data_IF_113505745134
#
_entry.id   IF_113505745134
#
_cell.length_a   1.000
_cell.length_b   1.000
_cell.length_c   1.000
_cell.angle_alpha   90.00
_cell.angle_beta   90.00
_cell.angle_gamma   90.00
#
_symmetry.space_group_name_H-M   'P 1'
#
loop_
_entity.id
_entity.type
_entity.pdbx_description
1 polymer ?
#
# COMPACT_ATOMS: atom_id res chain seq x y z
N UNK A 1 -70.78 0.77 -18.66
CA UNK A 1 -69.71 1.53 -19.12
C UNK A 1 -69.06 1.28 -17.55
N UNK A 2 -68.00 0.87 -17.21
CA UNK A 2 -67.18 -0.16 -16.26
C UNK A 2 -66.46 1.02 -16.00
N UNK A 3 -65.82 2.17 -14.43
CA UNK A 3 -64.80 2.65 -14.31
C UNK A 3 -63.56 2.47 -13.44
N UNK A 4 -62.64 2.26 -14.26
CA UNK A 4 -61.40 1.16 -13.88
C UNK A 4 -61.05 2.51 -13.13
N UNK A 5 -61.09 1.81 -11.70
CA UNK A 5 -59.77 2.66 -10.66
C UNK A 5 -58.82 2.34 -10.98
N UNK A 6 -57.52 3.16 -10.92
CA UNK A 6 -56.04 3.38 -11.26
C UNK A 6 -55.51 3.28 -10.12
N UNK A 7 -55.13 1.91 -9.18
CA UNK A 7 -54.09 2.19 -7.75
C UNK A 7 -52.94 2.24 -8.68
N UNK A 8 -52.69 3.72 -7.83
CA UNK A 8 -50.83 4.12 -8.14
C UNK A 8 -50.33 3.26 -7.26
N UNK A 9 -49.46 2.66 -7.06
CA UNK A 9 -48.36 2.09 -6.39
C UNK A 9 -47.27 3.43 -6.15
N UNK A 10 -47.57 3.62 -4.94
CA UNK A 10 -46.16 4.40 -4.52
C UNK A 10 -45.22 3.39 -4.27
N UNK A 11 -44.37 3.65 -5.18
CA UNK A 11 -42.66 3.06 -4.99
C UNK A 11 -42.28 3.94 -3.82
N UNK A 12 -42.28 3.33 -2.58
CA UNK A 12 -41.42 3.29 -1.40
C UNK A 12 -40.30 3.31 -1.87
N UNK A 13 -39.60 4.49 -2.51
CA UNK A 13 -38.08 4.32 -2.08
C UNK A 13 -37.25 3.14 -1.12
N UNK A 14 -36.88 2.29 -1.64
CA UNK A 14 -35.41 1.96 -0.94
C UNK A 14 -34.70 2.62 -0.17
N UNK A 15 -34.59 3.49 1.17
CA UNK A 15 -33.23 4.45 1.09
C UNK A 15 -31.90 3.90 0.84
N UNK A 16 -31.21 4.71 -0.28
CA UNK A 16 -29.91 4.14 -0.53
C UNK A 16 -29.29 4.09 1.05
N UNK A 17 -28.87 3.10 1.38
CA UNK A 17 -27.90 2.64 2.98
C UNK A 17 -26.41 3.97 2.60
N UNK A 18 -26.21 4.77 3.13
CA UNK A 18 -25.25 5.98 2.82
C UNK A 18 -24.24 4.75 2.77
N UNK A 19 -23.00 5.15 1.90
CA UNK A 19 -22.00 4.34 2.01
C UNK A 19 -20.95 5.12 3.14
N UNK A 20 -20.60 4.19 4.57
CA UNK A 20 -20.15 4.77 5.16
C UNK A 20 -19.06 5.29 5.12
N UNK A 21 -18.10 6.22 5.44
CA UNK A 21 -17.04 7.37 4.90
C UNK A 21 -16.10 6.22 5.16
N UNK A 22 -15.51 5.92 4.05
CA UNK A 22 -14.08 4.51 4.23
C UNK A 22 -12.96 4.91 5.40
N UNK A 23 -12.67 4.59 6.37
CA UNK A 23 -11.64 5.24 7.42
C UNK A 23 -10.30 4.32 6.92
N UNK A 24 -9.69 5.40 7.73
CA UNK A 24 -8.14 4.84 7.61
C UNK A 24 -7.65 4.59 9.48
N UNK A 25 -8.17 3.58 9.90
CA UNK A 25 -7.07 3.43 11.42
C UNK A 25 -5.88 3.80 11.21
N UNK A 26 -5.15 4.32 12.28
CA UNK A 26 -3.64 4.94 12.58
C UNK A 26 -3.20 3.50 12.03
N UNK A 27 -2.19 3.22 11.74
CA UNK A 27 -0.95 2.31 11.80
C UNK A 27 -0.44 1.83 13.41
N UNK A 28 -0.92 2.82 14.08
CA UNK A 28 -0.63 1.85 15.30
C UNK A 28 -1.59 1.02 16.08
N UNK A 29 -2.97 0.95 15.59
CA UNK A 29 -3.89 0.14 15.65
C UNK A 29 -2.91 -1.42 14.97
N UNK A 30 -2.63 -1.22 13.68
CA UNK A 30 -2.06 -2.18 13.53
C UNK A 30 -0.82 -2.67 13.94
N UNK A 31 0.01 -1.96 14.33
CA UNK A 31 1.33 -2.41 14.97
C UNK A 31 1.15 -3.34 16.50
N UNK A 32 -0.43 -2.52 17.15
CA UNK A 32 -0.41 -3.85 18.89
C UNK A 32 -0.34 -5.33 18.17
N UNK A 33 -0.34 -5.88 16.98
CA UNK A 33 -0.86 -6.90 16.43
C UNK A 33 0.85 -7.56 15.36
N UNK A 34 0.87 -6.51 14.60
CA UNK A 34 1.70 -7.21 13.66
C UNK A 34 3.08 -6.35 13.74
N UNK A 35 3.46 -5.42 15.06
CA UNK A 35 4.83 -5.04 14.84
C UNK A 35 6.02 -5.69 15.76
N UNK A 36 5.35 -6.40 16.23
CA UNK A 36 7.03 -7.83 16.85
C UNK A 36 6.64 -8.77 16.04
N UNK A 37 7.41 -9.19 15.78
CA UNK A 37 7.11 -10.98 15.03
C UNK A 37 9.23 -11.13 14.83
N UNK A 38 9.81 -12.18 15.74
CA UNK A 38 10.90 -12.80 15.23
C UNK A 38 10.66 -13.38 13.56
N UNK A 39 11.95 -13.51 13.15
CA UNK A 39 11.71 -14.62 11.87
C UNK A 39 12.25 -16.00 12.81
N UNK A 40 11.47 -17.29 12.13
CA UNK A 40 11.93 -18.47 12.43
C UNK A 40 12.99 -18.86 12.29
N UNK A 41 13.71 -19.68 13.04
CA UNK A 41 15.02 -20.12 13.14
C UNK A 41 15.85 -20.29 11.60
N UNK A 42 14.59 -20.96 10.53
CA UNK A 42 15.10 -21.49 9.29
C UNK A 42 15.09 -20.14 8.33
N UNK A 43 14.47 -19.19 8.69
CA UNK A 43 14.78 -18.05 8.15
C UNK A 43 16.35 -17.32 7.70
N UNK A 44 16.34 -17.14 6.33
CA UNK A 44 17.47 -16.30 5.93
C UNK A 44 17.28 -14.93 6.43
N UNK A 45 17.26 -14.24 7.33
CA UNK A 45 16.67 -12.80 7.67
C UNK A 45 18.25 -12.15 8.52
N UNK A 46 18.33 -11.17 8.36
CA UNK A 46 19.59 -10.58 8.87
C UNK A 46 19.68 -9.44 8.78
N UNK A 47 18.62 -9.03 8.76
CA UNK A 47 18.61 -7.31 8.27
C UNK A 47 18.35 -6.71 10.09
N UNK A 48 17.71 -6.98 11.07
CA UNK A 48 16.90 -6.85 12.13
C UNK A 48 16.53 -8.11 12.76
N UNK A 49 15.66 -7.38 14.30
CA UNK A 49 15.01 -8.56 15.22
C UNK A 49 13.38 -9.05 14.41
N UNK A 50 13.08 -8.03 14.16
CA UNK A 50 11.56 -8.40 13.51
C UNK A 50 11.88 -8.55 12.14
N UNK A 51 10.36 -9.42 11.40
CA UNK A 51 10.20 -9.39 10.22
C UNK A 51 8.30 -8.80 10.04
N UNK A 52 8.18 -8.58 11.61
CA UNK A 52 7.22 -8.01 11.33
C UNK A 52 6.38 -6.69 10.29
N UNK A 53 4.82 -7.00 9.89
CA UNK A 53 4.82 -5.55 8.82
C UNK A 53 4.82 -4.54 9.08
N UNK A 54 4.67 -4.10 10.44
CA UNK A 54 4.38 -2.46 11.05
C UNK A 54 5.72 -2.33 11.24
N UNK A 55 6.19 -3.10 11.66
CA UNK A 55 8.52 -2.65 12.03
C UNK A 55 9.17 -2.61 10.83
N UNK A 56 8.83 -3.29 9.80
CA UNK A 56 9.41 -2.73 8.38
C UNK A 56 9.27 -1.64 8.01
N UNK A 57 7.97 -2.00 7.72
CA UNK A 57 7.04 -0.42 6.94
C UNK A 57 7.70 1.10 7.68
N UNK A 58 7.49 0.93 8.80
CA UNK A 58 7.49 1.91 9.88
C UNK A 58 8.95 2.42 9.40
N UNK A 59 10.31 1.66 9.57
CA UNK A 59 11.59 2.00 8.58
C UNK A 59 11.18 2.27 6.98
N UNK A 60 10.55 2.33 6.46
CA UNK A 60 10.29 2.36 5.05
C UNK A 60 9.82 3.74 4.64
N UNK A 61 10.26 4.02 2.79
CA UNK A 61 10.11 5.23 2.92
C UNK A 61 8.29 5.63 2.25
N UNK A 62 8.02 4.46 2.58
CA UNK A 62 6.59 4.17 2.63
C UNK A 62 5.63 5.54 3.58
N UNK A 63 6.36 4.86 4.90
CA UNK A 63 5.77 5.42 6.58
C UNK A 63 6.52 6.84 6.11
N UNK A 64 7.04 7.27 5.74
CA UNK A 64 7.90 8.67 5.24
C UNK A 64 7.78 9.49 4.06
N UNK A 65 6.60 8.95 3.32
CA UNK A 65 6.41 9.71 1.93
C UNK A 65 6.51 11.27 2.19
N UNK A 66 5.62 11.70 3.19
CA UNK A 66 5.10 12.81 3.32
C UNK A 66 5.95 13.53 4.59
N UNK A 67 7.08 13.10 4.62
CA UNK A 67 7.88 13.56 5.50
C UNK A 67 9.28 13.72 4.99
N UNK A 68 9.47 13.13 3.98
CA UNK A 68 10.95 13.30 3.23
C UNK A 68 11.23 14.47 3.14
N UNK A 69 12.69 15.28 3.90
CA UNK A 69 12.52 16.35 3.30
C UNK A 69 13.19 16.93 2.02
N UNK A 70 13.18 15.73 1.09
CA UNK A 70 13.62 16.27 -0.64
C UNK A 70 12.15 16.48 -1.29
N UNK A 71 11.26 15.14 -0.66
CA UNK A 71 9.58 15.57 -0.55
C UNK A 71 8.97 17.49 -0.73
N UNK A 72 9.22 17.58 0.97
CA UNK A 72 8.54 18.62 1.84
C UNK A 72 9.76 20.04 0.68
N UNK A 73 11.23 19.74 0.62
CA UNK A 73 11.34 20.74 -0.07
C UNK A 73 10.89 20.72 -1.58
N UNK A 74 10.82 20.14 -2.53
CA UNK A 74 9.70 19.85 -3.77
C UNK A 74 8.68 20.50 -3.58
N UNK A 75 7.71 20.13 -2.88
CA UNK A 75 6.77 20.63 -2.51
C UNK A 75 6.46 22.21 -2.41
N UNK A 76 7.16 22.18 -1.03
CA UNK A 76 7.60 24.04 -1.18
C UNK A 76 7.99 24.64 -2.33
N UNK A 77 8.46 24.80 -3.16
CA UNK A 77 9.00 24.81 -4.28
C UNK A 77 7.71 24.93 -5.16
N UNK A 78 7.48 23.90 -5.41
CA UNK A 78 5.87 23.45 -6.36
C UNK A 78 4.40 24.89 -5.91
N UNK A 79 4.43 24.82 -4.50
CA UNK A 79 3.36 25.43 -4.05
C UNK A 79 3.68 26.63 -4.13
N UNK A 80 4.82 27.37 -4.34
CA UNK A 80 5.03 29.02 -4.71
C UNK A 80 4.77 29.44 -6.29
N UNK A 81 4.51 28.44 -6.93
CA UNK A 81 4.01 28.45 -8.23
C UNK A 81 2.99 28.16 -8.88
N UNK A 82 2.16 27.05 -7.89
CA UNK A 82 1.19 26.49 -8.27
C UNK A 82 0.24 26.97 -7.63
N UNK A 83 0.41 27.36 -6.06
CA UNK A 83 -0.37 27.39 -4.97
C UNK A 83 -0.94 26.06 -4.64
N UNK A 84 -1.98 26.20 -3.66
CA UNK A 84 -2.84 24.83 -3.14
C UNK A 84 -3.40 23.58 -3.96
N UNK A 85 -2.99 23.86 -5.08
CA UNK A 85 -3.31 22.62 -6.13
C UNK A 85 -2.44 21.25 -6.45
N UNK A 86 -1.11 21.86 -5.85
CA UNK A 86 0.07 21.15 -5.62
C UNK A 86 -0.23 20.13 -4.61
N UNK A 87 -0.90 20.66 -3.70
CA UNK A 87 -0.59 19.73 -2.33
C UNK A 87 -1.46 18.73 -2.54
N UNK A 88 -2.72 18.63 -2.97
CA UNK A 88 -3.78 17.90 -4.07
C UNK A 88 -3.13 16.94 -4.42
N UNK A 89 -2.40 17.30 -5.53
CA UNK A 89 -1.76 16.12 -6.61
C UNK A 89 -0.91 15.39 -5.79
N UNK A 90 0.22 16.18 -4.82
CA UNK A 90 1.85 15.42 -4.00
C UNK A 90 0.92 14.94 -3.20
N UNK A 91 -0.10 14.55 -2.12
CA UNK A 91 -0.28 14.17 -1.07
C UNK A 91 -0.96 13.36 -1.73
N UNK A 92 -1.95 12.77 -2.94
CA UNK A 92 -2.66 11.98 -3.52
C UNK A 92 -1.88 10.51 -3.38
N UNK A 93 -0.66 10.53 -3.45
CA UNK A 93 0.14 9.66 -3.41
C UNK A 93 1.05 9.22 -2.04
N UNK A 94 1.44 10.55 -1.40
CA UNK A 94 1.77 10.87 -0.42
C UNK A 94 1.50 10.73 0.99
N UNK A 95 0.29 11.19 1.27
CA UNK A 95 -0.65 10.95 2.22
C UNK A 95 -2.00 10.29 1.85
N UNK A 96 -1.90 9.30 1.27
CA UNK A 96 -3.36 9.18 0.97
C UNK A 96 -4.64 8.70 1.81
N UNK A 97 -4.50 9.00 2.61
CA UNK A 97 -5.61 8.78 4.04
C UNK A 97 -5.79 10.32 4.52
N UNK A 98 -5.07 11.37 3.91
CA UNK A 98 -5.26 12.79 4.43
C UNK A 98 -4.55 12.79 5.98
N UNK A 99 -3.43 12.16 5.97
CA UNK A 99 -2.47 12.57 7.09
C UNK A 99 -1.22 12.30 7.06
N UNK A 100 -0.25 13.47 6.62
CA UNK A 100 1.13 13.12 6.54
C UNK A 100 2.03 12.54 7.81
N UNK A 101 1.38 11.86 9.03
CA UNK A 101 2.23 11.49 9.65
C UNK A 101 2.29 10.07 9.76
N UNK A 102 0.64 9.86 8.89
CA UNK A 102 0.45 8.38 8.78
C UNK A 102 0.77 7.86 7.48
N UNK A 103 1.73 8.92 6.42
CA UNK A 103 2.05 8.99 5.00
C UNK A 103 1.15 8.00 3.90
N UNK A 104 1.99 7.03 3.65
CA UNK A 104 1.39 5.66 2.74
C UNK A 104 1.40 4.27 3.67
N UNK A 105 0.14 4.88 4.90
CA UNK A 105 -0.21 3.75 5.80
C UNK A 105 -1.02 2.49 5.30
N UNK A 106 -0.55 1.26 6.38
CA UNK A 106 -0.86 0.09 6.25
C UNK A 106 -2.72 0.05 5.48
N UNK A 107 -3.47 0.67 5.87
CA UNK A 107 -4.65 0.86 5.67
C UNK A 107 -5.35 1.61 4.31
N UNK A 108 -4.45 2.32 3.85
CA UNK A 108 -4.57 2.55 2.19
C UNK A 108 -4.32 1.35 1.22
N UNK A 109 -3.14 1.16 1.24
CA UNK A 109 -2.62 0.05 0.42
C UNK A 109 -3.47 -1.44 0.12
N UNK A 110 -4.37 -1.93 2.05
CA UNK A 110 -4.85 -2.83 2.10
C UNK A 110 -6.00 -2.85 1.82
N UNK A 111 -6.71 -1.39 1.62
CA UNK A 111 -8.16 -1.19 0.95
C UNK A 111 -8.31 -0.60 -0.15
N UNK A 112 -7.51 -0.29 -1.10
CA UNK A 112 -7.75 -0.49 -2.41
C UNK A 112 -8.27 -1.80 -2.91
N UNK A 113 -9.35 -1.36 -3.56
CA UNK A 113 -9.90 -2.57 -4.88
C UNK A 113 -9.59 -2.89 -6.15
N UNK A 114 -10.06 -4.03 -6.35
CA UNK A 114 -9.79 -4.03 -8.06
C UNK A 114 -10.01 -2.88 -8.93
N UNK A 115 -10.97 -2.30 -8.77
CA UNK A 115 -11.41 -1.25 -9.43
C UNK A 115 -10.56 -0.18 -10.02
N UNK A 116 -10.50 -0.39 -11.50
CA UNK A 116 -9.59 0.62 -12.53
C UNK A 116 -8.41 0.04 -12.15
N UNK A 117 -7.74 -0.57 -11.33
CA UNK A 117 -6.07 -0.60 -11.35
C UNK A 117 -5.23 -1.38 -13.05
N UNK A 118 -4.68 -0.46 -12.82
CA UNK A 118 -3.85 -0.17 -14.50
C UNK A 118 -4.76 0.05 -15.34
N UNK A 119 -5.28 0.99 -15.06
CA UNK A 119 -6.28 1.68 -16.00
C UNK A 119 -6.03 3.34 -15.65
N UNK A 120 -5.86 3.89 -16.71
CA UNK A 120 -5.60 5.45 -16.55
C UNK A 120 -6.30 6.09 -15.39
N UNK A 121 -7.35 5.82 -15.62
CA UNK A 121 -8.22 6.78 -13.92
C UNK A 121 -7.94 6.24 -12.78
N UNK A 122 -7.13 5.38 -12.72
CA UNK A 122 -6.42 4.72 -11.19
C UNK A 122 -4.97 5.53 -11.02
N UNK A 123 -4.44 6.02 -12.07
CA UNK A 123 -2.87 6.56 -11.60
C UNK A 123 -2.95 8.19 -10.74
N UNK A 124 -2.10 8.45 -10.63
CA UNK A 124 -1.63 9.39 -9.92
C UNK A 124 -2.55 9.88 -8.30
N UNK A 125 -2.77 8.04 -8.06
CA UNK A 125 -3.39 8.15 -6.25
C UNK A 125 -4.87 8.06 -6.67
N UNK A 126 -5.42 8.10 -7.80
CA UNK A 126 -6.75 8.20 -8.16
C UNK A 126 -7.15 6.35 -7.97
N UNK A 127 -6.73 5.89 -6.66
CA UNK A 127 -7.33 4.42 -6.79
C UNK A 127 -8.47 4.28 -5.75
N UNK A 128 -9.00 3.44 -6.56
CA UNK A 128 -10.72 3.04 -5.72
C UNK A 128 -10.75 2.38 -4.58
N UNK A 129 -11.38 2.85 -3.55
CA UNK A 129 -11.43 1.82 -2.29
C UNK A 129 -12.74 1.36 -2.03
N UNK A 130 -12.27 0.10 -1.36
CA UNK A 130 -13.50 -1.13 -1.30
C UNK A 130 -14.82 -0.41 -0.73
N UNK A 131 -14.86 0.53 -0.30
CA UNK A 131 -16.57 1.38 0.40
C UNK A 131 -16.91 -0.16 1.57
N UNK A 132 -16.20 -1.12 2.33
CA UNK A 132 -16.76 -1.91 2.76
C UNK A 132 -15.90 -2.35 3.94
N UNK A 133 -14.87 -1.02 4.59
CA UNK A 133 -14.20 -1.86 5.39
C UNK A 133 -13.55 -2.88 5.39
N UNK A 134 -13.10 -3.37 4.21
CA UNK A 134 -12.09 -4.62 3.42
C UNK A 134 -10.54 -3.97 3.95
N UNK A 135 -10.09 -5.38 4.82
CA UNK A 135 -8.31 -4.95 4.40
C UNK A 135 -8.09 -6.04 3.26
N UNK A 136 -7.42 -6.04 2.37
CA UNK A 136 -6.96 -7.19 1.43
C UNK A 136 -5.39 -7.81 1.61
N UNK A 137 -5.61 -9.05 1.65
CA UNK A 137 -4.25 -9.97 1.68
C UNK A 137 -4.32 -11.04 0.50
N UNK A 138 -3.27 -11.73 0.39
CA UNK A 138 -3.08 -12.91 -0.49
C UNK A 138 -3.59 -14.44 0.01
N UNK A 139 -3.22 -14.39 1.81
CA UNK A 139 -3.38 -15.15 1.82
C UNK A 139 -5.05 -16.00 2.36
N UNK A 140 -5.59 -16.94 1.80
CA UNK A 140 -7.25 -17.36 1.71
C UNK A 140 -7.47 -17.89 3.21
N UNK A 141 -8.21 -17.51 3.51
CA UNK A 141 -9.51 -17.83 4.81
C UNK A 141 -8.69 -17.06 6.08
N UNK A 142 -8.61 -15.82 6.21
CA UNK A 142 -7.48 -15.04 7.25
C UNK A 142 -8.98 -15.37 8.79
N UNK A 143 -7.80 -15.21 9.64
CA UNK A 143 -8.91 -15.05 10.87
C UNK A 143 -9.19 -13.61 11.19
N UNK A 144 -10.38 -13.30 11.55
CA UNK A 144 -10.66 -12.14 11.54
C UNK A 144 -11.15 -11.17 12.60
N UNK A 145 -11.97 -12.03 13.60
CA UNK A 145 -12.06 -11.29 15.08
C UNK A 145 -11.10 -10.58 15.65
N UNK A 146 -9.99 -10.64 15.47
CA UNK A 146 -9.40 -9.70 16.05
C UNK A 146 -9.30 -8.52 15.45
N UNK A 147 -8.57 -8.44 13.83
CA UNK A 147 -8.85 -7.32 13.25
C UNK A 147 -9.98 -5.98 12.92
N UNK A 148 -11.01 -7.32 13.08
CA UNK A 148 -12.28 -6.57 13.04
C UNK A 148 -12.82 -5.72 14.57
N UNK A 149 -12.61 -6.42 15.59
CA UNK A 149 -12.98 -5.68 16.75
C UNK A 149 -11.66 -4.06 16.61
N UNK A 150 -10.42 -4.51 16.28
CA UNK A 150 -9.48 -3.60 16.97
C UNK A 150 -9.47 -2.33 16.04
N UNK A 151 -9.95 -2.40 14.66
CA UNK A 151 -9.58 -1.20 13.65
C UNK A 151 -11.05 -1.19 12.66
N UNK A 152 -12.21 -2.07 13.33
CA UNK A 152 -13.31 -2.04 12.36
C UNK A 152 -12.95 -2.22 10.47
N UNK A 153 -12.21 -3.32 10.67
CA UNK A 153 -11.30 -3.56 9.30
C UNK A 153 -11.82 -4.99 9.16
N UNK A 154 -12.38 -5.86 7.93
CA UNK A 154 -12.63 -7.59 7.97
C UNK A 154 -11.62 -7.69 6.72
N UNK A 155 -10.45 -8.53 7.25
CA UNK A 155 -9.01 -9.11 6.92
C UNK A 155 -9.80 -10.22 5.49
N UNK A 156 -9.79 -9.81 4.07
CA UNK A 156 -10.10 -10.77 3.08
C UNK A 156 -9.50 -10.75 1.92
N UNK A 157 -9.32 -12.10 1.89
CA UNK A 157 -8.57 -12.57 0.68
C UNK A 157 -8.79 -11.65 -0.37
N UNK A 158 -7.76 -11.41 -1.20
CA UNK A 158 -7.62 -10.55 -3.01
C UNK A 158 -6.76 -10.73 -3.37
N UNK A 159 -6.94 -11.39 -4.92
CA UNK A 159 -5.36 -11.52 -5.90
C UNK A 159 -4.67 -10.53 -6.26
N UNK A 160 -5.20 -9.25 -6.09
CA UNK A 160 -4.85 -8.03 -7.08
C UNK A 160 -4.15 -7.37 -5.58
N UNK A 161 -4.09 -7.39 -4.59
CA UNK A 161 -2.68 -7.16 -3.62
C UNK A 161 -1.41 -7.47 -3.77
N UNK A 162 -1.49 -8.71 -4.79
CA UNK A 162 -0.21 -9.46 -5.64
C UNK A 162 -0.01 -8.32 -7.00
N UNK A 163 -0.71 -7.70 -7.42
CA UNK A 163 -0.62 -7.43 -8.33
C UNK A 163 0.25 -6.11 -9.15
N UNK A 164 0.80 -6.05 -9.61
CA UNK A 164 1.82 -4.52 -9.89
C UNK A 164 1.09 -3.64 -10.31
N UNK A 165 -0.62 -3.58 -10.79
CA UNK A 165 -1.20 -2.82 -11.20
C UNK A 165 -1.65 -2.12 -9.40
N UNK A 166 -1.94 -2.73 -8.28
CA UNK A 166 -1.90 -1.94 -6.96
C UNK A 166 -1.28 -0.92 -6.95
N UNK A 167 0.49 -1.02 -7.21
CA UNK A 167 1.66 -0.23 -7.26
C UNK A 167 1.38 1.01 -8.25
N UNK A 168 0.70 0.58 -9.20
CA UNK A 168 0.81 1.32 -10.52
C UNK A 168 -0.39 2.94 -10.12
N UNK A 169 -1.23 2.74 -9.02
CA UNK A 169 -1.98 3.73 -8.48
C UNK A 169 -0.84 4.94 -8.26
N UNK A 170 0.10 4.50 -7.47
CA UNK A 170 0.73 5.92 -7.04
C UNK A 170 2.15 5.79 -8.41
N UNK A 171 2.90 5.04 -8.64
CA UNK A 171 3.67 4.65 -9.84
C UNK A 171 3.98 4.83 -10.98
N UNK A 172 2.38 5.62 -11.26
CA UNK A 172 2.19 6.36 -12.82
C UNK A 172 1.76 7.61 -12.16
N UNK A 173 2.59 8.58 -12.41
CA UNK A 173 2.47 10.32 -11.78
C UNK A 173 1.94 11.16 -13.31
N UNK A 174 0.99 11.43 -13.72
CA UNK A 174 0.50 12.46 -14.94
C UNK A 174 0.41 13.51 -14.42
N UNK A 175 0.60 14.19 -14.65
CA UNK A 175 0.87 16.07 -14.33
C UNK A 175 0.11 16.96 -15.90
N UNK A 176 -0.09 17.85 -15.39
CA UNK A 176 -0.99 19.19 -16.44
C UNK A 176 0.26 19.85 -15.95
N UNK A 177 0.95 20.16 -17.40
CA UNK A 177 2.11 21.43 -16.89
C UNK A 177 1.44 22.52 -17.32
N UNK A 178 1.84 23.73 -16.48
CA UNK A 178 1.27 25.28 -16.50
C UNK A 178 1.80 25.82 -18.13
N UNK A 179 1.28 26.69 -18.79
CA UNK A 179 1.68 27.30 -19.65
C UNK A 179 1.19 26.43 -21.07
N UNK A 180 0.71 25.22 -21.11
CA UNK A 180 0.20 24.43 -21.90
C UNK A 180 -1.51 24.42 -22.30
N UNK A 181 -1.55 24.22 -23.62
CA UNK A 181 -3.31 24.22 -23.58
C UNK A 181 -4.09 23.44 -23.12
N UNK A 182 -5.19 23.39 -22.56
CA UNK A 182 -6.01 22.86 -21.22
C UNK A 182 -6.20 21.62 -21.48
N UNK A 183 -6.08 20.62 -20.83
CA UNK A 183 -6.04 19.14 -20.76
C UNK A 183 -4.47 19.14 -21.55
N UNK A 184 -3.58 19.19 -21.94
CA UNK A 184 -2.25 19.03 -22.07
C UNK A 184 -1.54 17.71 -20.48
N UNK A 185 -0.92 16.79 -21.06
CA UNK A 185 -1.01 16.37 -20.02
C UNK A 185 0.74 15.31 -20.08
N UNK A 186 1.26 15.69 -18.72
CA UNK A 186 2.84 14.57 -19.02
C UNK A 186 3.10 13.39 -18.14
N UNK A 187 3.62 12.80 -18.49
CA UNK A 187 4.35 11.93 -17.86
C UNK A 187 5.27 12.19 -17.01
N UNK A 188 5.23 12.14 -16.11
CA UNK A 188 5.95 12.88 -14.64
C UNK A 188 7.14 11.55 -14.45
N UNK A 189 6.08 10.28 -13.99
CA UNK A 189 6.99 8.99 -13.61
C UNK A 189 5.84 8.09 -14.41
N UNK A 190 7.29 7.07 -15.16
CA UNK A 190 6.05 6.10 -15.73
C UNK A 190 6.57 4.61 -15.64
N UNK A 191 6.99 4.26 -14.25
CA UNK A 191 7.47 3.01 -13.71
C UNK A 191 6.75 1.98 -14.31
N UNK A 192 5.10 1.51 -14.20
CA UNK A 192 4.79 0.82 -14.67
C UNK A 192 4.50 0.68 -16.06
N UNK A 193 4.74 1.67 -16.71
CA UNK A 193 4.75 1.92 -17.84
C UNK A 193 5.82 1.31 -18.97
N UNK A 194 6.70 1.14 -18.19
CA UNK A 194 8.12 0.93 -18.00
C UNK A 194 8.45 -0.67 -18.10
N UNK A 195 7.48 -1.27 -17.10
CA UNK A 195 7.49 -2.52 -16.39
C UNK A 195 6.80 -3.16 -17.50
N UNK A 196 5.63 -3.12 -17.99
CA UNK A 196 4.58 -3.58 -18.69
C UNK A 196 5.02 -3.67 -19.79
N UNK A 197 6.10 -2.92 -20.18
CA UNK A 197 6.75 -3.11 -21.30
C UNK A 197 8.34 -4.06 -21.59
N UNK A 198 8.42 -4.59 -20.36
CA UNK A 198 9.59 -5.11 -20.14
C UNK A 198 9.19 -6.59 -20.26
N UNK A 199 10.28 -7.27 -20.42
CA UNK A 199 10.44 -9.04 -20.11
C UNK A 199 9.36 -9.32 -18.38
N UNK A 200 10.28 -8.68 -17.90
CA UNK A 200 9.62 -9.28 -16.48
C UNK A 200 7.67 -9.22 -16.29
N UNK A 201 7.22 -8.24 -16.91
CA UNK A 201 5.64 -8.40 -17.39
C UNK A 201 5.82 -9.47 -18.29
N UNK A 202 6.26 -9.70 -19.18
CA UNK A 202 5.93 -10.83 -20.11
C UNK A 202 6.31 -12.21 -18.95
N UNK A 203 7.44 -12.40 -18.07
CA UNK A 203 7.31 -13.92 -17.11
C UNK A 203 6.23 -13.15 -16.09
N UNK A 204 5.88 -12.59 -16.26
CA UNK A 204 4.68 -12.63 -14.36
C UNK A 204 5.32 -11.78 -13.68
N UNK A 205 6.41 -11.39 -13.46
CA UNK A 205 7.34 -10.75 -12.42
C UNK A 205 6.66 -9.56 -12.01
N UNK A 206 5.81 -9.84 -11.22
CA UNK A 206 5.27 -8.13 -10.30
C UNK A 206 5.68 -7.22 -9.75
N UNK A 207 5.53 -6.17 -9.33
CA UNK A 207 6.48 -5.12 -8.79
C UNK A 207 6.60 -5.70 -7.88
N UNK A 208 5.97 -6.20 -6.15
CA UNK A 208 5.81 -7.06 -5.43
C UNK A 208 6.69 -8.05 -5.16
N UNK A 209 7.19 -8.92 -6.44
CA UNK A 209 7.87 -10.08 -6.81
C UNK A 209 9.97 -10.01 -5.55
N UNK A 210 9.88 -8.55 -6.61
CA UNK A 210 11.66 -8.13 -6.21
C UNK A 210 11.76 -6.90 -4.86
N UNK A 211 10.19 -5.57 -5.04
CA UNK A 211 9.76 -5.22 -3.93
C UNK A 211 9.46 -5.45 -2.74
N UNK A 212 8.62 -6.27 -2.53
CA UNK A 212 7.90 -7.06 -1.20
C UNK A 212 8.17 -8.29 -1.05
N UNK A 213 9.83 -8.77 -1.13
CA UNK A 213 10.64 -9.56 -1.02
C UNK A 213 9.78 -10.88 0.14
N UNK A 214 10.20 -11.99 -0.94
CA UNK A 214 9.32 -13.08 0.07
C UNK A 214 10.79 -13.76 1.68
N UNK A 215 10.14 -13.83 2.65
CA UNK A 215 10.96 -14.41 3.37
C UNK A 215 11.44 -15.70 3.02
N UNK A 216 12.24 -16.09 2.66
CA UNK A 216 13.24 -17.12 2.34
C UNK A 216 13.45 -17.88 3.37
N UNK A 217 14.32 -19.31 3.26
CA UNK A 217 15.15 -20.40 4.44
C UNK A 217 16.39 -19.54 3.43
N UNK A 218 17.61 -20.07 3.84
CA UNK A 218 18.95 -20.22 3.51
C UNK A 218 19.07 -21.36 2.68
N UNK A 219 18.71 -21.99 2.06
CA UNK A 219 18.10 -22.39 0.45
C UNK A 219 17.30 -22.00 -0.30
N UNK A 220 16.91 -20.99 0.08
CA UNK A 220 16.10 -19.96 -1.37
C UNK A 220 14.78 -20.17 -1.23
N UNK A 221 13.91 -21.19 -0.46
CA UNK A 221 12.40 -22.20 -0.38
C UNK A 221 11.55 -20.38 0.89
N UNK A 222 10.39 -20.58 0.54
CA UNK A 222 9.80 -19.67 1.30
C UNK A 222 9.57 -19.94 2.75
N UNK A 223 10.19 -19.30 3.82
CA UNK A 223 9.91 -19.72 5.10
C UNK A 223 8.79 -19.33 5.81
N UNK A 224 7.70 -20.31 6.39
CA UNK A 224 6.78 -20.20 6.97
C UNK A 224 6.82 -19.32 8.27
N UNK A 225 6.12 -17.78 8.21
CA UNK A 225 5.89 -17.08 9.31
C UNK A 225 4.57 -16.70 10.10
N UNK A 226 4.52 -16.92 11.10
CA UNK A 226 3.49 -16.13 11.99
C UNK A 226 2.86 -14.46 10.97
N UNK A 227 2.07 -14.09 10.62
CA UNK A 227 1.73 -12.89 10.29
C UNK A 227 1.09 -11.80 11.42
N UNK A 228 0.76 -11.84 12.50
CA UNK A 228 0.17 -11.58 14.09
C UNK A 228 0.46 -11.85 15.22
N UNK A 229 1.02 -11.38 15.90
CA UNK A 229 0.83 -11.90 17.20
C UNK A 229 0.26 -11.01 18.21
N UNK A 230 -0.61 -11.72 19.40
CA UNK A 230 -1.64 -10.69 20.20
C UNK A 230 -0.45 -9.73 21.26
N UNK A 231 -0.52 -9.07 21.53
CA UNK A 231 -0.07 -7.92 22.75
C UNK A 231 0.17 -8.57 23.76
N UNK A 232 0.20 -9.58 24.26
CA UNK A 232 0.49 -9.81 25.63
C UNK A 232 2.15 -11.43 24.90
N UNK A 233 2.03 -11.42 23.54
CA UNK A 233 2.98 -12.82 22.93
C UNK A 233 2.06 -13.82 22.59
N UNK A 234 3.14 -14.37 21.45
CA UNK A 234 2.57 -15.38 20.92
C UNK A 234 1.30 -15.05 19.93
N UNK A 235 1.27 -15.98 19.11
CA UNK A 235 0.60 -16.16 18.20
C UNK A 235 -1.31 -16.21 18.60
N UNK A 236 -2.63 -15.90 17.62
CA UNK A 236 -3.66 -16.16 18.00
C UNK A 236 -4.17 -17.63 17.49
N UNK A 237 -4.51 -18.47 18.07
CA UNK A 237 -5.36 -19.77 18.09
C UNK A 237 -6.44 -18.98 17.12
N UNK A 238 -6.77 -20.20 16.18
CA UNK A 238 -6.33 -20.90 15.49
C UNK A 238 -5.38 -20.68 14.02
N UNK A 239 -4.95 -19.99 14.39
CA UNK A 239 -3.86 -19.24 13.23
C UNK A 239 -2.59 -20.26 13.60
N UNK A 240 -2.11 -20.56 12.32
CA UNK A 240 -0.69 -20.97 11.73
C UNK A 240 -0.06 -19.95 10.56
N UNK A 241 1.21 -20.52 10.88
CA UNK A 241 2.42 -20.13 9.81
C UNK A 241 1.89 -20.14 8.53
N UNK A 242 2.12 -19.10 7.56
CA UNK A 242 1.72 -18.91 6.71
C UNK A 242 3.02 -18.80 5.15
N UNK A 243 2.52 -19.72 4.31
CA UNK A 243 3.53 -19.33 3.15
C UNK A 243 2.89 -18.54 1.93
N UNK A 244 3.53 -17.87 1.18
CA UNK A 244 4.50 -16.78 1.03
C UNK A 244 4.26 -15.99 1.91
N UNK A 245 5.28 -15.69 2.67
CA UNK A 245 5.19 -14.17 3.87
C UNK A 245 6.07 -13.12 3.38
N UNK A 246 5.16 -11.75 2.41
CA UNK A 246 6.05 -11.13 2.37
C UNK A 246 6.78 -9.54 3.35
N UNK A 247 8.00 -9.18 2.90
CA UNK A 247 8.89 -8.11 3.28
C UNK A 247 8.62 -6.85 3.16
N UNK A 248 7.79 -6.23 4.00
CA UNK A 248 7.04 -4.81 4.34
C UNK A 248 8.48 -3.93 3.42
N UNK A 249 9.57 -4.04 2.99
CA UNK A 249 10.92 -3.29 3.16
C UNK A 249 10.77 -2.15 2.00
N UNK A 250 9.50 -1.12 2.16
CA UNK A 250 9.69 -0.38 1.16
C UNK A 250 10.95 0.85 1.07
N UNK A 251 11.82 0.10 -0.07
CA UNK A 251 13.28 0.88 0.03
C UNK A 251 12.79 2.19 -1.46
N UNK A 252 13.00 3.25 -0.88
CA UNK A 252 13.23 4.42 -2.41
C UNK A 252 14.28 4.27 -3.04
N UNK A 253 14.20 5.07 -4.12
CA UNK A 253 15.08 5.18 -4.81
C UNK A 253 16.63 6.33 -4.06
N UNK A 254 16.40 6.53 -2.82
CA UNK A 254 17.21 7.30 -2.56
C UNK A 254 18.11 6.66 -1.38
N UNK A 255 19.01 6.50 -1.35
CA UNK A 255 19.82 5.52 -0.41
C UNK A 255 20.20 6.78 0.71
N UNK A 256 20.64 8.07 0.53
CA UNK A 256 20.73 9.12 1.31
C UNK A 256 19.68 9.39 2.81
N UNK A 257 18.73 9.42 1.95
CA UNK A 257 17.36 9.76 2.97
C UNK A 257 17.18 9.24 3.55
N UNK A 258 16.77 7.47 4.17
CA UNK A 258 16.67 7.07 5.16
C UNK A 258 17.17 7.17 6.02
N UNK A 259 18.94 7.12 6.34
CA UNK A 259 19.70 7.66 7.40
C UNK A 259 19.27 9.17 7.96
N UNK A 260 18.95 10.25 7.51
CA UNK A 260 18.51 11.17 8.29
C UNK A 260 17.01 11.40 8.77
N UNK A 261 16.15 10.15 8.70
CA UNK A 261 15.34 9.98 8.82
C UNK A 261 15.04 9.04 10.22
N UNK A 262 16.10 8.86 10.21
CA UNK A 262 16.63 7.17 11.56
C UNK A 262 16.67 6.16 10.75
N UNK A 263 15.98 5.91 9.70
CA UNK A 263 15.51 4.74 8.58
C UNK A 263 16.85 3.22 8.37
N UNK A 264 16.90 2.98 9.53
CA UNK A 264 18.60 2.53 9.54
C UNK A 264 18.47 0.60 8.69
N UNK A 265 17.29 0.17 8.70
CA UNK A 265 17.14 -1.12 8.11
C UNK A 265 17.00 -0.94 6.67
N UNK A 266 15.97 0.18 6.34
CA UNK A 266 15.87 0.45 4.72
C UNK A 266 17.32 1.28 4.26
N UNK A 267 17.73 2.17 5.21
CA UNK A 267 19.22 2.45 4.44
C UNK A 267 20.35 1.20 4.19
N UNK A 268 20.44 0.48 5.02
CA UNK A 268 21.33 -0.69 4.68
C UNK A 268 20.47 -1.32 3.50
N UNK A 269 19.32 -1.99 3.60
CA UNK A 269 19.03 -2.66 2.03
C UNK A 269 19.12 -1.88 0.93
N UNK A 270 19.08 -0.63 0.84
CA UNK A 270 19.03 0.63 -0.54
C UNK A 270 20.68 0.97 -0.81
N UNK A 271 21.46 0.65 0.56
CA UNK A 271 22.81 0.30 0.14
C UNK A 271 23.27 -1.02 -0.45
N UNK A 272 22.70 -1.76 0.17
CA UNK A 272 22.97 -3.39 -0.60
C UNK A 272 22.51 -3.44 -2.16
N UNK A 273 20.83 -3.08 -2.20
CA UNK A 273 20.58 -3.27 -3.52
C UNK A 273 21.55 -2.40 -4.48
N UNK A 274 22.00 -0.93 -4.52
CA UNK A 274 22.62 -0.45 -5.07
C UNK A 274 24.23 -0.91 -5.77
N UNK A 275 24.77 -1.42 -4.58
CA UNK A 275 26.07 -2.25 -4.54
C UNK A 275 25.79 -3.97 -5.42
N UNK A 276 24.78 -4.44 -5.23
CA UNK A 276 24.20 -5.69 -6.08
C UNK A 276 23.64 -4.71 -7.70
N UNK A 277 23.76 -3.98 -7.91
CA UNK A 277 23.15 -2.97 -9.42
C UNK A 277 24.52 -3.12 -10.29
N UNK A 278 25.60 -2.14 -9.33
CA UNK A 278 26.75 -1.66 -9.72
C UNK A 278 27.73 -3.06 -9.92
N UNK A 279 27.29 -4.52 -9.50
CA UNK A 279 28.52 -5.39 -9.83
C UNK A 279 27.42 -6.20 -10.88
N UNK A 280 26.15 -5.88 -11.90
CA UNK A 280 25.95 -6.49 -12.96
C UNK A 280 26.44 -6.03 -13.88
#
# INVERSE_FOLDING_TARGET
>A
MPVRFLLAAALFGVPYASAQPVRFPSSNNCAMCHGRLSPPENAAWKEGPSIAPYALWRDSMMAKAATDPYFLARVRYESQRAGTAVDAKCLGCHAPAGSTEESVTCSVCHQISDRNLGARASFSGNFALSGENRAFGPHLKPFTMPMEHHTGLTPTHASHILSAALCATCHTVITHPQGTPEGTEFVEQAPYFEWISSAWAEEGVACQSCHVERLATAAGEDAASYIAHRPPGGPFPPTKPRTPFGLHLFVGANYQVPPLLGAEVTARRAAANLTRALSL
#
